data_IF_065076535887
#
_entry.id   IF_065076535887
#
_cell.length_a   1.000
_cell.length_b   1.000
_cell.length_c   1.000
_cell.angle_alpha   90.00
_cell.angle_beta   90.00
_cell.angle_gamma   90.00
#
_symmetry.space_group_name_H-M   'P 1'
#
loop_
_entity.id
_entity.type
_entity.pdbx_description
1 polymer ?
#
# COMPACT_ATOMS: atom_id res chain seq x y z
N UNK A 1 11.74 -28.28 43.73
CA UNK A 1 12.21 -27.26 43.18
C UNK A 1 12.59 -26.87 42.33
N UNK A 2 12.55 -27.36 41.83
CA UNK A 2 13.36 -27.15 40.20
C UNK A 2 12.18 -26.78 39.40
N UNK A 3 10.94 -27.52 39.64
CA UNK A 3 10.15 -27.09 38.63
C UNK A 3 9.64 -25.68 38.34
N UNK A 4 9.97 -24.55 39.14
CA UNK A 4 9.57 -23.39 38.94
C UNK A 4 10.33 -22.78 37.14
N UNK A 5 10.88 -23.30 37.31
CA UNK A 5 11.64 -22.62 36.14
C UNK A 5 10.33 -22.55 34.96
N UNK A 6 9.84 -23.85 34.38
CA UNK A 6 9.24 -23.85 33.56
C UNK A 6 8.16 -22.75 33.29
N UNK A 7 7.47 -22.40 34.63
CA UNK A 7 7.10 -21.72 34.28
C UNK A 7 7.38 -20.28 33.84
N UNK A 8 8.07 -19.72 34.00
CA UNK A 8 8.66 -18.68 32.82
C UNK A 8 8.50 -18.63 31.37
N UNK A 9 9.02 -19.92 31.29
CA UNK A 9 8.49 -19.92 29.50
C UNK A 9 7.85 -19.83 28.94
N UNK A 10 6.63 -20.29 29.31
CA UNK A 10 5.43 -19.60 29.29
C UNK A 10 4.99 -18.50 28.75
N UNK A 11 5.46 -17.39 29.72
CA UNK A 11 5.25 -16.25 29.56
C UNK A 11 5.72 -15.74 28.37
N UNK A 12 6.84 -15.89 27.85
CA UNK A 12 7.30 -15.47 26.97
C UNK A 12 6.43 -15.19 25.88
N UNK A 13 5.60 -16.54 25.33
CA UNK A 13 5.45 -16.61 24.83
C UNK A 13 4.10 -15.47 23.98
N UNK A 14 3.64 -15.29 25.14
CA UNK A 14 2.53 -14.52 24.56
C UNK A 14 3.23 -13.43 24.15
N UNK A 15 4.43 -12.59 24.33
CA UNK A 15 4.28 -11.50 23.90
C UNK A 15 4.50 -10.90 22.79
N UNK A 16 4.15 -12.54 21.73
CA UNK A 16 4.32 -11.77 20.62
C UNK A 16 3.64 -11.11 19.97
N UNK A 17 2.53 -11.30 20.38
CA UNK A 17 1.61 -10.57 19.51
C UNK A 17 1.51 -9.08 19.04
N UNK A 18 1.07 -8.81 18.67
CA UNK A 18 1.05 -7.26 18.79
C UNK A 18 0.50 -6.56 17.41
N UNK A 19 0.77 -6.28 17.40
CA UNK A 19 0.27 -5.54 17.22
C UNK A 19 -0.05 -4.59 16.02
N UNK A 20 -0.11 -3.91 16.53
CA UNK A 20 0.06 -3.48 15.87
C UNK A 20 -0.53 -2.56 15.55
N UNK A 21 -1.15 -2.09 15.96
CA UNK A 21 -1.80 -1.42 15.25
C UNK A 21 -1.64 0.02 15.07
N UNK A 22 -1.35 -0.03 15.44
CA UNK A 22 -1.49 0.88 15.94
C UNK A 22 -2.11 1.81 15.59
N UNK A 23 -2.35 2.70 15.76
CA UNK A 23 -2.22 3.02 15.34
C UNK A 23 -2.64 4.32 15.21
N UNK A 24 -2.82 4.90 14.94
CA UNK A 24 -3.21 6.09 14.86
C UNK A 24 -2.02 6.47 14.12
N UNK A 25 -1.05 6.06 14.34
CA UNK A 25 -0.09 6.73 13.96
C UNK A 25 0.41 6.86 12.01
N UNK A 26 1.24 6.89 11.59
CA UNK A 26 1.17 6.85 10.57
C UNK A 26 1.91 5.49 10.42
N UNK A 27 0.77 4.74 9.23
CA UNK A 27 1.41 3.67 8.73
C UNK A 27 2.65 3.45 8.02
N UNK A 28 2.88 2.44 8.16
CA UNK A 28 3.94 2.40 7.41
C UNK A 28 3.69 1.42 6.28
N UNK A 29 4.55 2.00 5.12
CA UNK A 29 3.74 1.50 3.65
C UNK A 29 4.12 -0.05 3.55
N UNK A 30 3.35 -0.39 2.94
CA UNK A 30 3.07 -1.85 2.89
C UNK A 30 4.12 -2.09 1.56
N UNK A 31 5.01 -3.29 1.47
CA UNK A 31 5.56 -3.35 0.48
C UNK A 31 4.75 -4.34 -0.45
N UNK A 32 4.57 -4.33 -1.95
CA UNK A 32 4.06 -4.86 -2.94
C UNK A 32 4.23 -5.82 -3.32
N UNK A 33 4.25 -7.11 -3.08
CA UNK A 33 4.96 -8.30 -3.60
C UNK A 33 3.99 -8.77 -4.80
N UNK A 34 5.03 -9.91 -6.09
CA UNK A 34 4.10 -9.84 -7.46
C UNK A 34 4.36 -11.20 -6.97
N UNK A 35 3.28 -12.39 -7.04
CA UNK A 35 3.16 -13.77 -7.04
C UNK A 35 4.36 -14.37 -8.13
N UNK A 36 4.54 -15.31 -8.15
CA UNK A 36 6.44 -15.80 -8.89
C UNK A 36 5.58 -15.62 -10.41
N UNK A 37 6.45 -15.08 -11.06
CA UNK A 37 6.20 -15.10 -12.55
C UNK A 37 4.88 -13.92 -12.90
N UNK A 38 4.74 -13.34 -12.20
CA UNK A 38 3.17 -12.36 -12.46
C UNK A 38 3.80 -11.13 -12.54
N UNK A 39 3.25 -9.91 -13.21
CA UNK A 39 3.55 -8.58 -13.56
C UNK A 39 2.84 -8.10 -12.66
N UNK A 40 1.50 -8.22 -12.38
CA UNK A 40 0.35 -7.69 -12.27
C UNK A 40 -0.24 -7.99 -11.09
N UNK A 41 -0.64 -7.00 -9.95
CA UNK A 41 -1.56 -7.44 -8.72
C UNK A 41 -2.64 -6.19 -8.54
N UNK A 42 -3.58 -7.25 -7.83
CA UNK A 42 -4.75 -6.19 -7.41
C UNK A 42 -4.59 -5.83 -6.08
N UNK A 43 -4.81 -4.62 -5.71
CA UNK A 43 -4.64 -3.53 -4.50
C UNK A 43 -5.87 -3.76 -4.06
N UNK A 44 -6.91 -4.05 -2.93
CA UNK A 44 -7.98 -3.83 -2.66
C UNK A 44 -7.33 -3.83 -0.28
N UNK A 45 -8.79 -2.72 -0.22
CA UNK A 45 -8.66 -2.19 1.33
C UNK A 45 -9.63 -1.40 1.20
N UNK A 46 -10.08 -1.00 2.47
CA UNK A 46 -11.33 -0.61 2.46
C UNK A 46 -10.82 1.30 3.24
N UNK A 47 -11.00 1.58 3.15
CA UNK A 47 -10.95 2.91 3.73
C UNK A 47 -12.13 4.01 3.80
N UNK A 48 -11.76 4.67 4.81
CA UNK A 48 -13.40 5.65 5.05
C UNK A 48 -12.52 6.96 4.23
N UNK A 49 -13.17 7.91 4.30
CA UNK A 49 -13.01 9.51 3.60
C UNK A 49 -11.96 9.90 4.63
N UNK A 50 -10.99 10.35 3.50
CA UNK A 50 -9.78 11.28 3.75
C UNK A 50 -8.60 10.31 4.27
N UNK A 51 -8.63 8.51 4.30
CA UNK A 51 -7.75 8.16 4.63
C UNK A 51 -7.51 7.42 3.51
N UNK A 52 -6.10 6.87 3.82
CA UNK A 52 -5.19 6.66 2.47
C UNK A 52 -4.42 5.17 2.91
N UNK A 53 -4.17 4.41 1.62
CA UNK A 53 -3.14 3.31 2.08
C UNK A 53 -1.66 3.96 1.07
N UNK A 54 -0.32 3.54 2.05
CA UNK A 54 0.41 3.69 1.30
C UNK A 54 1.18 2.28 1.21
N UNK A 55 2.07 2.70 -0.41
CA UNK A 55 2.59 1.05 -0.72
C UNK A 55 3.51 1.13 -1.66
N UNK A 56 5.08 0.37 -1.47
CA UNK A 56 6.00 1.04 -1.84
C UNK A 56 6.20 -0.77 -2.73
N UNK A 57 7.12 -0.25 -4.21
CA UNK A 57 6.93 -0.77 -4.95
C UNK A 57 8.24 -0.74 -5.32
N UNK A 58 9.03 -1.80 -6.19
CA UNK A 58 10.50 -2.02 -6.43
C UNK A 58 10.39 -1.65 -8.40
N UNK A 59 11.21 -0.96 -9.28
CA UNK A 59 11.00 -1.57 -10.38
C UNK A 59 12.17 -1.10 -11.19
N UNK A 60 12.62 -1.30 -12.22
CA UNK A 60 13.86 -1.33 -13.09
C UNK A 60 13.60 -0.62 -13.99
N UNK A 61 14.49 0.34 -14.11
CA UNK A 61 14.44 1.54 -15.30
C UNK A 61 14.28 1.19 -16.56
N UNK A 62 13.63 1.70 -17.54
CA UNK A 62 13.04 1.14 -18.37
C UNK A 62 11.54 -0.09 -18.29
N UNK A 63 11.15 0.09 -16.94
CA UNK A 63 9.58 -0.53 -17.23
C UNK A 63 8.93 0.10 -17.54
N UNK A 64 7.63 -0.45 -17.68
CA UNK A 64 6.12 0.50 -17.72
C UNK A 64 5.22 -0.29 -16.54
N UNK A 65 5.07 0.95 -16.21
CA UNK A 65 4.14 0.71 -14.62
C UNK A 65 3.05 0.98 -15.50
N UNK A 66 1.77 0.10 -15.19
CA UNK A 66 0.26 0.97 -15.18
C UNK A 66 -0.49 0.52 -14.00
N UNK A 67 -0.66 1.50 -13.99
CA UNK A 67 -1.91 1.95 -12.64
C UNK A 67 -3.56 1.47 -12.92
N UNK A 68 -4.35 0.68 -12.52
CA UNK A 68 -5.82 1.08 -13.28
C UNK A 68 -6.80 1.01 -11.37
N UNK A 69 -7.08 2.38 -11.94
CA UNK A 69 -8.15 2.37 -10.99
C UNK A 69 -9.86 2.53 -11.21
N UNK A 70 -10.47 1.38 -10.65
CA UNK A 70 -11.58 1.30 -11.40
C UNK A 70 -13.01 1.59 -10.53
N UNK A 71 -12.32 2.57 -9.74
CA UNK A 71 -13.74 3.71 -8.98
C UNK A 71 -13.09 5.00 -8.59
N UNK A 72 -13.01 5.67 -9.76
CA UNK A 72 -12.53 6.89 -10.04
C UNK A 72 -13.24 7.85 -9.01
N UNK A 73 -14.65 7.63 -9.03
CA UNK A 73 -15.49 8.72 -8.16
C UNK A 73 -15.20 8.82 -6.47
N UNK A 74 -14.44 7.53 -6.08
CA UNK A 74 -14.41 7.47 -4.93
C UNK A 74 -12.94 6.84 -4.35
N UNK A 75 -11.81 7.49 -5.12
CA UNK A 75 -10.94 6.55 -5.16
C UNK A 75 -10.13 7.58 -5.97
N UNK A 76 -8.94 7.94 -5.44
CA UNK A 76 -7.84 8.77 -6.67
C UNK A 76 -6.12 8.41 -5.46
N UNK A 77 -5.22 8.60 -6.51
CA UNK A 77 -4.07 8.00 -6.40
C UNK A 77 -2.82 8.94 -6.90
N UNK A 78 -1.85 8.97 -6.13
CA UNK A 78 -0.56 9.19 -6.54
C UNK A 78 0.64 8.57 -6.31
N UNK A 79 1.80 8.56 -7.19
CA UNK A 79 2.94 7.90 -7.67
C UNK A 79 3.91 9.34 -6.87
N UNK A 80 5.03 8.34 -6.19
CA UNK A 80 6.31 9.37 -5.17
C UNK A 80 7.37 8.91 -5.10
N UNK A 81 8.50 9.10 -5.72
CA UNK A 81 9.86 8.76 -5.71
C UNK A 81 10.31 10.07 -5.01
N UNK A 82 11.49 9.67 -4.06
CA UNK A 82 12.35 11.06 -3.70
C UNK A 82 13.19 11.63 -5.24
N UNK A 83 13.58 10.52 -6.19
CA UNK A 83 14.19 11.26 -6.80
C UNK A 83 13.90 11.51 -8.26
N UNK A 84 12.65 10.63 -8.69
CA UNK A 84 12.18 10.77 -9.71
C UNK A 84 10.54 11.55 -10.19
N UNK A 85 10.20 11.20 -9.21
CA UNK A 85 8.90 12.29 -9.03
C UNK A 85 8.36 12.74 -7.37
N UNK A 86 8.40 13.90 -7.64
CA UNK A 86 7.87 14.58 -6.38
C UNK A 86 6.55 14.45 -6.30
N UNK A 87 6.11 14.64 -4.97
CA UNK A 87 5.17 14.96 -4.41
C UNK A 87 4.03 15.68 -5.14
N UNK A 88 3.21 15.10 -5.51
CA UNK A 88 2.08 16.24 -6.10
C UNK A 88 0.75 15.87 -6.24
N UNK A 89 -0.03 16.41 -6.69
CA UNK A 89 -1.94 15.55 -6.47
C UNK A 89 -2.30 14.84 -6.67
N UNK A 90 -2.69 13.84 -5.81
CA UNK A 90 -3.49 13.30 -5.97
C UNK A 90 -4.25 12.93 -7.61
N UNK A 91 -4.33 12.07 -8.27
CA UNK A 91 -5.00 11.59 -9.70
C UNK A 91 -6.05 11.02 -9.83
N UNK A 92 -6.87 11.35 -10.76
CA UNK A 92 -8.22 10.15 -10.46
C UNK A 92 -9.06 9.94 -11.82
N UNK A 93 -7.55 9.67 -12.85
CA UNK A 93 -7.60 9.10 -13.62
C UNK A 93 -7.98 7.19 -13.63
N UNK A 94 -8.62 7.04 -14.74
CA UNK A 94 -8.82 5.24 -14.29
C UNK A 94 -7.82 4.85 -14.95
N UNK A 95 -6.89 5.22 -16.00
CA UNK A 95 -5.37 4.19 -16.16
C UNK A 95 -4.60 5.60 -16.11
N UNK A 96 -3.27 5.02 -15.64
CA UNK A 96 -2.19 6.13 -15.76
C UNK A 96 -0.61 5.28 -15.82
N UNK A 97 -0.21 5.61 -17.00
CA UNK A 97 1.03 4.44 -17.33
C UNK A 97 2.19 5.56 -17.52
N UNK A 98 3.07 4.75 -17.20
CA UNK A 98 4.94 5.76 -17.02
C UNK A 98 5.95 4.88 -17.10
N UNK A 99 7.08 5.23 -17.82
CA UNK A 99 8.31 4.44 -17.65
C UNK A 99 8.99 4.97 -16.43
N UNK A 100 9.43 3.67 -15.91
CA UNK A 100 10.31 3.95 -14.78
C UNK A 100 11.70 4.46 -15.07
N UNK A 101 12.13 5.67 -14.85
CA UNK A 101 13.06 6.65 -15.02
C UNK A 101 14.34 5.87 -14.32
N UNK A 102 14.19 5.76 -13.29
CA UNK A 102 15.68 4.77 -12.59
C UNK A 102 15.38 3.70 -11.85
N UNK A 103 16.18 2.74 -11.38
CA UNK A 103 15.87 1.88 -10.40
C UNK A 103 15.82 2.14 -9.58
N UNK A 104 14.44 1.33 -8.61
CA UNK A 104 14.36 1.57 -6.95
C UNK A 104 13.06 1.56 -6.65
N UNK A 105 12.99 1.99 -5.51
CA UNK A 105 11.70 2.35 -4.90
C UNK A 105 10.77 3.38 -5.41
N UNK A 106 9.18 3.01 -5.55
CA UNK A 106 8.56 3.81 -5.93
C UNK A 106 7.84 3.93 -4.65
N UNK A 107 6.52 5.23 -4.35
CA UNK A 107 5.87 4.83 -3.65
C UNK A 107 4.19 5.30 -4.31
N UNK A 108 3.23 4.48 -3.98
CA UNK A 108 1.72 4.50 -4.36
C UNK A 108 1.03 5.32 -2.98
N UNK A 109 0.04 5.64 -3.31
CA UNK A 109 -1.23 6.07 -1.99
C UNK A 109 -2.20 6.48 -2.53
N UNK A 110 -2.95 5.51 -2.31
CA UNK A 110 -4.43 5.48 -3.22
C UNK A 110 -5.49 6.54 -1.38
N UNK A 111 -6.35 7.17 -2.30
CA UNK A 111 -7.04 7.81 -1.01
C UNK A 111 -8.48 7.66 -1.25
N UNK A 112 -9.42 7.73 -0.23
CA UNK A 112 -10.90 7.97 -0.24
C UNK A 112 -10.78 9.38 -0.45
N UNK A 113 -11.37 9.68 -1.38
CA UNK A 113 -12.20 11.02 -1.83
C UNK A 113 -13.25 11.33 -0.36
N UNK A 114 -13.66 12.67 -0.27
CA UNK A 114 -14.60 12.46 1.03
C UNK A 114 -15.90 12.63 -0.01
N UNK A 115 -16.73 11.67 0.50
CA UNK A 115 -17.66 11.80 -0.20
C UNK A 115 -18.81 11.92 0.87
N UNK A 116 -20.25 12.36 0.54
CA UNK A 116 -21.01 12.11 1.63
C UNK A 116 -21.77 10.62 1.56
N UNK A 117 -21.26 10.02 0.81
CA UNK A 117 -22.26 8.69 0.64
C UNK A 117 -21.50 8.10 -0.68
N UNK A 118 -20.63 6.21 -0.05
CA UNK A 118 -20.54 6.23 1.01
C UNK A 118 -19.19 6.50 1.35
N UNK A 119 -19.30 6.33 2.51
CA UNK A 119 -17.97 7.23 3.59
C UNK A 119 -17.03 6.25 3.75
N UNK A 120 -17.56 4.94 3.54
CA UNK A 120 -16.03 3.93 3.78
C UNK A 120 -16.53 3.05 2.24
N UNK A 121 -15.87 2.83 1.98
CA UNK A 121 -15.43 1.88 0.52
C UNK A 121 -14.02 1.08 0.47
N UNK A 122 -14.65 -0.08 -0.49
CA UNK A 122 -13.16 -0.67 -0.69
C UNK A 122 -13.04 -0.14 -2.17
N UNK A 123 -11.53 0.03 -2.34
CA UNK A 123 -10.91 0.30 -3.58
C UNK A 123 -10.36 -1.21 -4.38
N UNK A 124 -10.47 -0.82 -5.71
CA UNK A 124 -9.71 -1.67 -6.12
C UNK A 124 -8.92 -1.10 -7.54
N UNK A 125 -7.39 -1.10 -7.39
CA UNK A 125 -6.42 -0.96 -8.19
C UNK A 125 -5.19 -1.98 -8.51
N UNK A 126 -5.61 -1.84 -9.87
CA UNK A 126 -4.77 -3.29 -10.23
C UNK A 126 -3.30 -2.33 -11.04
N UNK A 127 -1.59 -2.77 -10.56
CA UNK A 127 -0.60 -2.17 -10.44
C UNK A 127 -0.03 -3.38 -11.43
N UNK A 128 0.56 -2.59 -12.54
CA UNK A 128 1.38 -3.92 -13.47
C UNK A 128 2.98 -2.95 -13.73
N UNK A 129 3.22 -3.97 -13.54
CA UNK A 129 5.07 -3.49 -14.06
C UNK A 129 5.70 -4.42 -15.08
N UNK A 130 5.82 -4.22 -16.20
CA UNK A 130 6.78 -5.16 -16.84
C UNK A 130 7.63 -4.27 -18.22
#
# INVERSE_FOLDING_TARGET
MRSFLFFLLILFALGATETFAQNGGKAEPLRIEFAKGKTSTVLTRSLSNDQQMQYIFGANKGQTVTIKNTKTSLFDFKVFSEESFPEGDFDSSPTYTFVIPETGDYYLFVRKKRVKAPRTASFSVTLTIK
#
